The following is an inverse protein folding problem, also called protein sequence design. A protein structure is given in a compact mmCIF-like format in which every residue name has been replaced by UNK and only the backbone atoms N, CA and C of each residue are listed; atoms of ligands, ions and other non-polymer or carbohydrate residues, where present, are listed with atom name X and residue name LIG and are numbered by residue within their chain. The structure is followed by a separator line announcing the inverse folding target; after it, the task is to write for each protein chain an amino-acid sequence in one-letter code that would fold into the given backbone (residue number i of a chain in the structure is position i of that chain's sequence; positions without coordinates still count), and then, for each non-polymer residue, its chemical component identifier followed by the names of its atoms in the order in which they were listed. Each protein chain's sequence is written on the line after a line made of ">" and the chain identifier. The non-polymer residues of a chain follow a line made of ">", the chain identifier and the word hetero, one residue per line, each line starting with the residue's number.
data_IF_668221597783
#
_entry.id   IF_668221597783
#
_cell.length_a   1.000
_cell.length_b   1.000
_cell.length_c   1.000
_cell.angle_alpha   90.00
_cell.angle_beta   90.00
_cell.angle_gamma   90.00
#
_symmetry.space_group_name_H-M   'P 1'
#
loop_
_entity.id
_entity.type
_entity.pdbx_description
1 polymer ?
#
# COMPACT_ATOMS: atom_id res chain seq x y z
N UNK A 1 35.65 7.91 10.14
CA UNK A 1 34.97 6.78 10.47
C UNK A 1 33.44 7.41 9.99
N UNK A 2 33.41 8.99 10.32
CA UNK A 2 32.40 9.93 9.90
C UNK A 2 31.65 9.91 8.37
N UNK A 3 32.10 10.04 7.20
CA UNK A 3 31.94 9.90 6.19
C UNK A 3 31.27 8.59 5.94
N UNK A 4 31.57 7.22 6.21
CA UNK A 4 30.53 6.14 5.78
C UNK A 4 29.58 6.31 6.26
N UNK A 5 28.73 6.81 7.70
CA UNK A 5 28.20 6.94 8.45
C UNK A 5 26.52 7.41 7.32
N UNK A 6 27.30 8.89 6.40
CA UNK A 6 26.79 9.71 5.86
C UNK A 6 25.89 9.04 4.81
N UNK A 7 27.08 8.37 4.18
CA UNK A 7 26.48 7.78 3.16
C UNK A 7 25.71 6.36 2.90
N UNK A 8 25.81 5.80 4.09
CA UNK A 8 25.31 4.70 4.35
C UNK A 8 23.68 5.53 4.60
N UNK A 9 23.53 6.78 5.56
CA UNK A 9 22.20 7.13 5.33
C UNK A 9 21.25 7.93 4.65
N UNK A 10 22.44 8.28 3.38
CA UNK A 10 21.90 9.13 1.92
C UNK A 10 21.97 7.77 0.93
N UNK A 11 22.39 6.63 1.25
CA UNK A 11 21.62 5.30 0.37
C UNK A 11 20.47 5.09 1.24
N UNK A 12 20.47 4.99 2.56
CA UNK A 12 18.95 4.35 3.17
C UNK A 12 17.93 5.57 2.77
N UNK A 13 17.95 6.65 2.33
CA UNK A 13 17.32 8.12 2.12
C UNK A 13 16.54 7.48 0.64
N UNK A 14 18.18 7.59 0.01
CA UNK A 14 17.37 7.14 -1.66
C UNK A 14 16.57 6.12 -1.95
N UNK A 15 16.89 4.87 -0.84
CA UNK A 15 16.35 3.50 -1.30
C UNK A 15 15.03 3.64 -0.83
N UNK A 16 14.43 4.35 0.35
CA UNK A 16 13.12 4.83 0.96
C UNK A 16 13.00 5.07 0.18
N UNK A 17 13.24 6.46 -0.85
CA UNK A 17 12.79 7.81 -2.02
C UNK A 17 12.22 7.13 -2.83
N UNK A 18 12.70 6.01 -3.36
CA UNK A 18 12.66 4.87 -4.80
C UNK A 18 11.80 4.45 -4.36
N UNK A 19 11.55 3.64 -2.97
CA UNK A 19 10.50 2.79 -2.60
C UNK A 19 9.39 2.84 -2.72
N UNK A 20 9.36 4.68 -2.23
CA UNK A 20 8.12 5.54 -1.77
C UNK A 20 7.64 6.41 -3.36
N UNK A 21 8.28 6.49 -4.11
CA UNK A 21 8.03 6.68 -5.50
C UNK A 21 7.37 5.39 -6.22
N UNK A 22 7.80 4.08 -6.32
CA UNK A 22 7.27 2.69 -6.61
C UNK A 22 6.18 2.90 -6.00
N UNK A 23 6.00 2.94 -4.76
CA UNK A 23 4.52 2.51 -4.05
C UNK A 23 3.43 4.04 -5.05
N UNK A 24 3.75 4.80 -5.36
CA UNK A 24 3.01 5.86 -6.20
C UNK A 24 2.47 5.61 -7.64
N UNK A 25 3.36 4.81 -7.99
CA UNK A 25 3.09 4.45 -9.50
C UNK A 25 2.60 3.32 -9.68
N UNK A 26 2.90 2.32 -8.20
CA UNK A 26 1.77 0.98 -8.23
C UNK A 26 0.50 1.12 -7.78
N UNK A 27 -0.02 2.57 -7.26
CA UNK A 27 -1.28 2.44 -7.07
C UNK A 27 -2.22 2.88 -8.27
N UNK A 28 -1.43 4.07 -9.79
CA UNK A 28 -1.60 4.40 -10.98
C UNK A 28 -2.04 3.09 -11.38
N UNK A 29 -0.62 2.06 -11.48
CA UNK A 29 -0.74 0.74 -12.13
C UNK A 29 -1.81 0.06 -11.90
N UNK A 30 -2.05 -0.18 -10.59
CA UNK A 30 -3.24 -0.56 -10.07
C UNK A 30 -4.94 -0.60 -10.30
N UNK A 31 -4.64 0.74 -10.22
CA UNK A 31 -6.41 1.42 -10.96
C UNK A 31 -6.24 1.28 -12.64
N UNK A 32 -5.47 1.30 -13.35
CA UNK A 32 -5.29 0.56 -14.41
C UNK A 32 -5.21 -0.88 -15.12
N UNK A 33 -4.49 -1.59 -14.01
CA UNK A 33 -4.90 -2.86 -13.88
C UNK A 33 -6.28 -3.74 -13.46
N UNK A 34 -7.13 -2.94 -12.38
CA UNK A 34 -8.13 -3.02 -12.20
C UNK A 34 -9.64 -3.03 -13.49
N UNK A 35 -9.22 -2.36 -14.43
CA UNK A 35 -10.34 -2.08 -15.44
C UNK A 35 -9.87 -3.29 -16.95
N UNK A 36 -8.99 -3.43 -16.91
CA UNK A 36 -8.32 -4.20 -17.71
C UNK A 36 -8.30 -6.06 -17.79
N UNK A 37 -8.92 -6.91 -17.97
CA UNK A 37 -9.74 -8.03 -17.83
C UNK A 37 -8.27 -9.21 -18.46
N UNK A 38 -7.37 -9.47 -17.64
CA UNK A 38 -6.15 -10.29 -18.28
C UNK A 38 -5.93 -11.66 -17.11
N UNK A 39 -5.13 -12.64 -17.61
CA UNK A 39 -4.31 -13.36 -16.28
C UNK A 39 -3.31 -12.60 -16.22
N UNK A 40 -2.52 -11.94 -16.60
CA UNK A 40 -1.41 -10.99 -16.29
C UNK A 40 -1.63 -9.95 -15.48
N UNK A 41 -2.88 -9.47 -15.83
CA UNK A 41 -3.09 -8.30 -14.97
C UNK A 41 -3.71 -8.72 -13.93
N UNK A 42 -4.28 -9.92 -13.47
CA UNK A 42 -5.10 -10.59 -12.19
C UNK A 42 -3.34 -10.86 -11.45
N UNK A 43 -2.26 -11.28 -12.29
CA UNK A 43 -0.93 -11.71 -11.51
C UNK A 43 -0.78 -10.22 -11.43
N UNK A 44 -0.13 -8.84 -11.65
CA UNK A 44 0.59 -8.03 -11.55
C UNK A 44 -0.23 -7.13 -10.68
N UNK A 45 -1.61 -7.05 -10.45
CA UNK A 45 -2.52 -6.70 -9.00
C UNK A 45 -2.00 -7.20 -8.21
N UNK A 46 -2.02 -8.59 -8.12
CA UNK A 46 -1.50 -9.56 -7.22
C UNK A 46 -0.11 -9.30 -6.25
N UNK A 47 1.02 -9.06 -7.39
CA UNK A 47 2.40 -8.56 -7.00
C UNK A 47 2.16 -7.13 -5.95
N UNK A 48 1.36 -6.19 -7.03
CA UNK A 48 1.14 -5.08 -6.37
C UNK A 48 0.29 -4.86 -5.11
N UNK A 49 -0.71 -5.18 -4.56
CA UNK A 49 -0.98 -5.30 -3.62
C UNK A 49 -0.21 -6.03 -2.56
N UNK A 50 0.63 -7.08 -2.65
CA UNK A 50 1.16 -7.49 -2.10
C UNK A 50 2.72 -6.34 -1.66
N UNK A 51 3.01 -5.90 -2.55
CA UNK A 51 4.45 -4.95 -2.34
C UNK A 51 4.11 -3.67 -1.68
N UNK A 52 2.25 -3.59 -1.80
CA UNK A 52 1.77 -2.29 -1.49
C UNK A 52 1.49 -2.42 0.01
N UNK A 53 0.48 -3.19 0.07
CA UNK A 53 -0.19 -3.59 1.27
C UNK A 53 0.69 -3.06 2.64
N UNK A 54 2.30 -3.24 3.24
CA UNK A 54 2.62 -2.72 4.29
C UNK A 54 2.65 -1.04 4.25
N UNK A 55 2.18 -0.53 3.13
CA UNK A 55 2.66 1.01 2.98
C UNK A 55 1.17 1.66 3.43
N UNK A 56 -0.05 0.84 3.87
CA UNK A 56 -1.21 1.42 4.01
C UNK A 56 -1.17 1.57 5.48
N UNK A 57 -0.32 1.09 6.31
CA UNK A 57 -0.34 1.00 7.78
C UNK A 57 0.20 2.48 7.83
N UNK A 58 1.18 3.03 7.06
CA UNK A 58 2.02 4.35 7.24
C UNK A 58 0.53 5.25 6.42
N UNK A 59 0.35 4.77 5.28
CA UNK A 59 -0.89 6.28 4.76
C UNK A 59 -2.30 6.17 6.10
N UNK A 60 -2.43 5.21 6.40
CA UNK A 60 -3.80 5.71 7.59
C UNK A 60 -3.27 6.16 8.62
N UNK A 61 -2.33 5.93 8.69
CA UNK A 61 -1.62 6.80 10.46
C UNK A 61 -0.98 8.10 9.98
N UNK A 62 -0.52 8.21 9.18
CA UNK A 62 -0.64 9.79 8.65
C UNK A 62 -2.17 10.01 7.84
N UNK A 63 -2.79 9.96 7.34
CA UNK A 63 -4.17 10.20 7.16
C UNK A 63 -5.09 10.49 8.35
N UNK A 64 -5.55 9.61 9.48
CA UNK A 64 -6.09 9.41 10.32
C UNK A 64 -5.41 10.30 10.92
N UNK A 65 -4.19 10.74 11.44
CA UNK A 65 -3.86 11.76 12.26
C UNK A 65 -3.69 13.00 11.87
N UNK A 66 -3.60 13.28 10.35
CA UNK A 66 -4.27 14.62 10.06
C UNK A 66 -5.91 14.73 10.28
N UNK A 67 -6.59 14.13 9.58
CA UNK A 67 -7.93 14.25 9.72
C UNK A 67 -8.24 14.08 11.19
N UNK A 68 -7.43 14.38 11.94
CA UNK A 68 -7.98 14.13 13.69
C UNK A 68 -7.09 15.21 14.29
N UNK A 69 -6.53 16.78 13.73
CA UNK A 69 -5.69 18.19 14.21
C UNK A 69 -6.70 18.65 15.06
N UNK A 70 -6.33 19.76 16.18
CA UNK A 70 -5.39 19.68 16.83
C UNK A 70 -6.23 19.72 18.20
N UNK A 71 -6.39 18.82 19.21
CA UNK A 71 -7.02 18.72 20.38
C UNK A 71 -6.35 17.56 21.38
N UNK A 72 -5.14 18.43 22.21
CA UNK A 72 -5.32 18.28 24.06
C UNK A 72 -5.37 17.24 24.65
N UNK A 73 -6.55 16.62 24.08
CA UNK A 73 -7.41 15.16 24.55
C UNK A 73 -7.06 13.75 24.39
N UNK A 74 -5.98 13.61 23.55
CA UNK A 74 -5.53 12.38 23.31
C UNK A 74 -4.90 12.17 21.76
N UNK A 75 -3.07 12.97 22.10
CA UNK A 75 -2.11 12.40 21.04
C UNK A 75 -2.28 11.55 20.53
N UNK A 76 -2.32 10.06 21.33
CA UNK A 76 -2.17 8.22 20.71
C UNK A 76 -3.41 8.35 20.44
N UNK A 77 -4.69 9.05 19.96
CA UNK A 77 -6.39 8.73 19.14
C UNK A 77 -5.62 8.27 17.55
N UNK A 78 -5.35 9.19 17.49
CA UNK A 78 -4.90 9.27 15.83
C UNK A 78 -4.34 8.55 15.45
N UNK A 79 -2.86 7.65 15.58
CA UNK A 79 -2.00 7.03 15.45
C UNK A 79 -2.06 5.78 16.31
N UNK A 80 -3.13 5.44 17.01
CA UNK A 80 -3.22 3.93 17.42
C UNK A 80 -4.57 3.56 16.40
N UNK A 81 -5.90 4.77 16.33
CA UNK A 81 -6.82 3.76 15.24
C UNK A 81 -6.22 3.85 13.66
N UNK A 82 -5.36 4.63 12.90
CA UNK A 82 -4.66 4.73 12.08
C UNK A 82 -3.90 3.31 11.96
N UNK A 83 -3.15 3.26 12.97
CA UNK A 83 -2.56 1.71 13.35
C UNK A 83 -3.51 0.46 12.80
N UNK A 84 -4.61 0.32 14.19
CA UNK A 84 -5.56 -0.46 14.00
C UNK A 84 -6.14 -0.92 12.36
N UNK A 85 -6.57 0.62 11.85
CA UNK A 85 -7.36 0.58 10.07
C UNK A 85 -5.99 -0.10 9.47
N UNK A 86 -4.82 0.72 9.87
CA UNK A 86 -3.74 0.16 8.82
C UNK A 86 -3.25 -1.28 8.60
N UNK A 87 -3.04 -1.91 9.69
CA UNK A 87 -3.13 -3.31 9.54
C UNK A 87 -3.98 -3.93 9.67
N UNK A 88 -5.27 -3.22 9.48
CA UNK A 88 -6.80 -4.13 8.64
C UNK A 88 -6.55 -4.01 7.45
N UNK A 89 -6.35 -3.32 7.08
CA UNK A 89 -6.37 -2.94 5.57
C UNK A 89 -5.04 -3.77 4.57
N UNK A 90 -3.91 -3.04 5.19
CA UNK A 90 -2.76 -4.06 4.77
C UNK A 90 -3.21 -5.92 4.94
N UNK A 91 -3.78 -6.58 6.06
CA UNK A 91 -3.99 -7.97 6.08
C UNK A 91 -5.37 -7.89 4.79
N UNK A 92 -6.19 -7.16 4.74
CA UNK A 92 -7.29 -7.18 3.14
C UNK A 92 -6.51 -7.06 2.10
N UNK A 93 -5.45 -6.55 1.63
CA UNK A 93 -4.61 -6.01 0.43
C UNK A 93 -3.79 -7.43 0.24
N UNK A 94 -3.06 -7.98 1.26
CA UNK A 94 -2.19 -8.79 1.33
C UNK A 94 -3.14 -10.42 0.93
N UNK A 95 -4.18 -10.56 1.56
CA UNK A 95 -4.93 -11.31 1.28
C UNK A 95 -5.42 -11.27 -0.23
N UNK A 96 -5.95 -10.25 -0.87
CA UNK A 96 -6.52 -10.12 -1.77
C UNK A 96 -5.46 -10.25 -2.50
N UNK A 97 -3.98 -9.86 -2.71
CA UNK A 97 -3.08 -9.93 -3.85
C UNK A 97 -2.27 -11.39 -3.70
N UNK A 98 -2.38 -12.22 -2.40
CA UNK A 98 -2.23 -13.73 -2.88
C UNK A 98 -2.77 -14.13 -3.31
N UNK A 99 -4.59 -14.06 -3.27
CA UNK A 99 -5.44 -14.52 -3.79
C UNK A 99 -5.49 -14.16 -5.18
N UNK A 100 -5.27 -13.20 -5.72
CA UNK A 100 -4.81 -12.66 -7.53
C UNK A 100 -3.61 -13.52 -8.01
N UNK A 101 -2.77 -13.71 -6.83
CA UNK A 101 -1.53 -13.96 -7.51
C UNK A 101 -1.31 -15.87 -7.49
N UNK A 102 -2.29 -16.47 -6.63
CA UNK A 102 -2.90 -17.74 -6.57
C UNK A 102 -3.54 -18.60 -7.35
N UNK A 103 -4.50 -17.38 -8.22
CA UNK A 103 -5.67 -17.78 -8.84
C UNK A 103 -5.54 -16.78 -10.61
N UNK A 104 -4.64 -16.69 -10.42
CA UNK A 104 -4.45 -15.66 -11.81
C UNK A 104 -4.39 -17.05 -12.97
N UNK A 105 -4.20 -18.29 -13.17
CA UNK A 105 -4.33 -19.01 -13.96
C UNK A 105 -6.12 -19.31 -14.18
N UNK A 106 -7.00 -19.44 -13.20
CA UNK A 106 -8.12 -19.33 -13.28
C UNK A 106 -9.16 -19.12 -14.54
N UNK A 107 -9.96 -19.36 -15.07
CA UNK A 107 -10.29 -19.07 -16.91
C UNK A 107 -10.95 -17.59 -16.32
N UNK A 108 -10.61 -17.10 -16.98
CA UNK A 108 -11.60 -15.49 -17.02
C UNK A 108 -12.97 -15.42 -16.97
N UNK A 109 -13.53 -15.51 -15.56
CA UNK A 109 -15.02 -15.37 -14.68
C UNK A 109 -15.01 -14.57 -13.92
N UNK A 110 -16.22 -14.49 -13.12
CA UNK A 110 -16.94 -13.96 -11.80
C UNK A 110 -15.61 -13.42 -11.13
N UNK A 111 -14.47 -13.76 -11.02
CA UNK A 111 -13.19 -14.24 -9.99
C UNK A 111 -12.27 -13.03 -10.61
N UNK A 112 -12.06 -12.33 -11.60
CA UNK A 112 -11.13 -11.42 -12.23
C UNK A 112 -11.10 -10.08 -11.88
N UNK A 113 -12.41 -9.63 -11.14
CA UNK A 113 -12.87 -8.32 -10.71
C UNK A 113 -11.53 -8.23 -8.76
N UNK A 114 -10.86 -6.99 -8.77
CA UNK A 114 -10.61 -7.17 -7.20
C UNK A 114 -11.18 -7.62 -6.68
N UNK A 115 -10.75 -8.26 -5.92
CA UNK A 115 -11.38 -8.69 -4.39
C UNK A 115 -11.37 -7.64 -3.70
N UNK A 116 -10.87 -6.50 -3.65
CA UNK A 116 -11.12 -5.61 -2.89
C UNK A 116 -10.38 -4.56 -3.87
N UNK A 117 -11.09 -3.39 -3.63
CA UNK A 117 -11.10 -2.11 -4.59
C UNK A 117 -9.43 -1.31 -3.73
N UNK A 118 -8.59 -0.93 -5.46
CA UNK A 118 -7.88 -0.53 -5.18
C UNK A 118 -7.81 0.58 -4.23
N UNK A 119 -7.16 0.39 -3.27
CA UNK A 119 -6.90 1.74 -2.36
C UNK A 119 -5.52 2.54 -2.98
N UNK A 120 -5.45 3.80 -2.70
CA UNK A 120 -4.32 4.67 -2.94
C UNK A 120 -3.57 4.62 -1.73
N UNK A 121 -2.54 4.57 -1.77
CA UNK A 121 -1.04 4.56 -0.83
C UNK A 121 -1.23 5.92 -0.71
N UNK A 122 -0.94 6.63 -1.44
CA UNK A 122 -0.84 8.42 -0.79
C UNK A 122 -2.07 8.64 -0.16
N UNK A 123 -1.91 9.69 1.00
CA UNK A 123 -2.97 9.67 1.60
C UNK A 123 -3.43 10.94 1.01
N UNK A 124 -5.14 11.16 1.21
CA UNK A 124 -5.67 11.91 0.47
C UNK A 124 -5.95 13.01 1.92
N UNK A 125 -5.12 14.29 1.79
CA UNK A 125 -5.35 15.29 2.15
C UNK A 125 -5.96 16.55 1.85
#
# INVERSE_FOLDING_TARGET
>A
MIQMKNMRFVGVLVLTFFFFLSSAYADQLSNQLSETKGPLHKFSRGIVYMIGSPFQVFKDVIQISAETEPFYLATWKGPTVGLATGVYDTGRQLFAGLFDLFTFYTPAGRDWKPLCAPETMIPEV
#
